data_IF_608511359477
#
_entry.id   IF_608511359477
#
_cell.length_a   1.000
_cell.length_b   1.000
_cell.length_c   1.000
_cell.angle_alpha   90.00
_cell.angle_beta   90.00
_cell.angle_gamma   90.00
#
_symmetry.space_group_name_H-M   'P 1'
#
loop_
_entity.id
_entity.type
_entity.pdbx_description
1 polymer ?
#
# COMPACT_ATOMS: atom_id res chain seq x y z
N UNK A 1 15.11 12.39 3.60
CA UNK A 1 15.97 11.75 4.30
C UNK A 1 16.40 10.38 4.33
N UNK A 2 17.58 10.18 4.01
CA UNK A 2 17.92 8.70 3.97
C UNK A 2 17.50 7.78 5.09
N UNK A 3 16.40 6.97 5.15
CA UNK A 3 16.04 5.88 6.27
C UNK A 3 16.74 4.58 6.26
N UNK A 4 17.47 4.36 7.54
CA UNK A 4 18.36 3.22 8.46
C UNK A 4 17.51 2.36 7.50
N UNK A 5 18.36 0.84 6.95
CA UNK A 5 17.27 0.08 6.37
C UNK A 5 17.23 -0.97 7.77
N UNK A 6 15.79 -1.17 8.05
CA UNK A 6 15.98 -1.76 9.25
C UNK A 6 15.91 -3.17 8.75
N UNK A 7 16.13 -4.10 7.76
CA UNK A 7 16.92 -5.40 7.95
C UNK A 7 18.03 -5.19 6.51
N UNK A 8 19.06 -5.74 6.91
CA UNK A 8 20.26 -5.76 6.54
C UNK A 8 20.30 -6.14 4.94
N UNK A 9 18.87 -7.00 4.35
CA UNK A 9 19.00 -7.27 3.45
C UNK A 9 17.54 -6.95 2.64
N UNK A 10 17.13 -6.75 1.54
CA UNK A 10 15.65 -7.10 1.10
C UNK A 10 14.83 -8.12 0.81
N UNK A 11 13.65 -8.26 1.68
CA UNK A 11 13.12 -9.77 1.65
C UNK A 11 12.31 -9.95 0.87
N UNK A 12 12.12 -9.10 -0.44
CA UNK A 12 11.79 -9.58 -1.71
C UNK A 12 12.17 -10.48 -2.20
N UNK A 13 13.78 -10.49 -1.92
CA UNK A 13 14.69 -11.04 -2.20
C UNK A 13 15.25 -12.35 -2.02
N UNK A 14 15.11 -12.50 -0.86
CA UNK A 14 14.89 -13.65 -0.05
C UNK A 14 14.23 -15.09 -0.42
N UNK A 15 14.84 -16.06 -1.15
CA UNK A 15 14.24 -16.76 -1.82
C UNK A 15 13.02 -17.65 -0.69
N UNK A 16 12.99 -17.49 0.66
CA UNK A 16 12.53 -18.48 1.60
C UNK A 16 10.75 -17.44 1.85
N UNK A 17 11.52 -16.09 1.40
CA UNK A 17 9.72 -15.27 1.88
C UNK A 17 9.46 -15.35 0.45
N UNK A 18 9.41 -15.98 -0.97
CA UNK A 18 8.65 -16.08 -1.90
C UNK A 18 7.31 -16.21 -2.12
N UNK A 19 7.06 -17.26 -1.39
CA UNK A 19 5.54 -17.84 -1.13
C UNK A 19 4.60 -17.02 -0.38
N UNK A 20 5.42 -15.94 0.75
CA UNK A 20 4.54 -15.32 1.65
C UNK A 20 4.12 -13.95 0.78
N UNK A 21 5.10 -13.24 0.33
CA UNK A 21 4.90 -12.11 -0.88
C UNK A 21 3.69 -12.57 -1.88
N UNK A 22 3.96 -14.13 -2.23
CA UNK A 22 3.09 -14.47 -3.91
C UNK A 22 1.76 -14.31 -3.14
N UNK A 23 1.48 -14.88 -1.90
CA UNK A 23 -0.08 -14.62 -1.09
C UNK A 23 -0.50 -13.56 -0.56
N UNK A 24 0.46 -12.61 -0.61
CA UNK A 24 0.36 -11.08 0.24
C UNK A 24 -0.49 -10.26 -1.41
N UNK A 25 -0.17 -10.59 -2.18
CA UNK A 25 -0.30 -9.93 -3.64
C UNK A 25 -1.74 -10.82 -4.19
N UNK A 26 -2.00 -12.02 -3.64
CA UNK A 26 -3.49 -13.27 -3.73
C UNK A 26 -3.07 -13.99 -4.97
N UNK A 27 -1.80 -14.60 -5.22
CA UNK A 27 -1.35 -15.30 -6.30
C UNK A 27 -1.74 -16.20 -5.96
N UNK A 28 -1.19 -16.47 -4.60
CA UNK A 28 -1.48 -17.78 -3.78
C UNK A 28 -2.50 -18.36 -2.98
N UNK A 29 -2.26 -19.51 -2.63
CA UNK A 29 -3.67 -20.34 -2.48
C UNK A 29 -4.04 -19.72 -0.75
N UNK A 30 -3.35 -19.05 0.02
CA UNK A 30 -3.50 -18.68 1.18
C UNK A 30 -3.84 -17.43 1.37
N UNK A 31 -4.76 -17.12 1.60
CA UNK A 31 -4.78 -15.08 2.29
C UNK A 31 -4.43 -15.26 3.38
N UNK A 32 -3.52 -13.91 3.42
CA UNK A 32 -2.51 -13.80 4.45
C UNK A 32 -3.17 -12.89 5.53
N UNK A 33 -2.21 -13.34 6.85
CA UNK A 33 -2.50 -12.93 8.09
C UNK A 33 -3.76 -11.67 7.83
N UNK A 34 -4.60 -11.48 8.73
CA UNK A 34 -5.57 -10.78 9.20
C UNK A 34 -4.76 -9.15 9.47
N UNK A 35 -3.37 -9.49 10.00
CA UNK A 35 -2.83 -8.34 10.53
C UNK A 35 -1.57 -7.67 9.41
N UNK A 36 -1.85 -8.32 8.14
CA UNK A 36 -0.60 -7.69 7.35
C UNK A 36 -1.09 -7.02 6.05
N UNK A 37 -1.97 -6.46 6.70
CA UNK A 37 -3.29 -5.66 5.03
C UNK A 37 -4.01 -6.06 4.33
N UNK A 38 -4.62 -5.23 3.62
CA UNK A 38 -5.85 -6.31 2.07
C UNK A 38 -4.98 -6.87 1.20
N UNK A 39 -5.10 -7.37 0.15
CA UNK A 39 -4.33 -7.80 -1.23
C UNK A 39 -4.41 -6.61 -2.09
N UNK A 40 -5.51 -5.76 -2.11
CA UNK A 40 -5.26 -4.35 -2.54
C UNK A 40 -4.01 -4.03 -2.57
N UNK A 41 -4.00 -3.52 -1.20
CA UNK A 41 -2.94 -2.49 -0.26
C UNK A 41 -1.50 -3.30 -0.67
N UNK A 42 -1.45 -4.29 -0.75
CA UNK A 42 0.32 -4.66 -0.96
C UNK A 42 0.33 -4.77 -2.17
N UNK A 43 -0.58 -5.22 -3.19
CA UNK A 43 -0.38 -4.99 -4.77
C UNK A 43 -0.20 -3.36 -5.07
N UNK A 44 -0.98 -2.65 -4.60
CA UNK A 44 -0.65 -1.14 -4.56
C UNK A 44 0.71 -0.99 -4.26
N UNK A 45 1.14 -1.12 -2.75
CA UNK A 45 2.81 -1.12 -2.22
C UNK A 45 3.69 -1.47 -3.00
N UNK A 46 3.59 -3.03 -3.77
CA UNK A 46 4.15 -3.42 -4.82
C UNK A 46 4.54 -2.34 -6.02
N UNK A 47 3.62 -2.18 -7.08
CA UNK A 47 3.39 -1.28 -7.78
C UNK A 47 3.93 -0.22 -7.62
N UNK A 48 3.83 0.77 -6.54
CA UNK A 48 4.73 1.77 -6.00
C UNK A 48 6.25 1.67 -5.87
N UNK A 49 6.74 0.36 -5.64
CA UNK A 49 8.24 -0.05 -5.19
C UNK A 49 8.68 -0.06 -6.99
N UNK A 50 7.76 -0.79 -7.69
CA UNK A 50 8.22 -0.55 -8.94
C UNK A 50 7.94 0.91 -9.71
N UNK A 51 7.26 1.75 -9.96
CA UNK A 51 7.21 2.70 -10.19
C UNK A 51 8.92 3.79 -9.53
N UNK A 52 8.96 3.77 -8.67
CA UNK A 52 10.54 4.11 -7.92
C UNK A 52 12.23 3.66 -7.99
N UNK A 53 11.59 2.27 -9.04
CA UNK A 53 12.68 1.38 -9.56
C UNK A 53 13.53 0.87 -7.97
N UNK A 54 12.52 0.72 -7.01
CA UNK A 54 13.03 -0.06 -5.50
C UNK A 54 13.21 -1.65 -5.57
N UNK A 55 12.66 -2.35 -6.90
CA UNK A 55 12.59 -3.59 -6.80
C UNK A 55 13.59 -4.29 -7.32
N UNK A 56 14.05 -5.50 -6.42
CA UNK A 56 15.01 -6.65 -7.24
C UNK A 56 14.32 -7.18 -8.32
N UNK A 57 15.29 -8.63 -8.20
CA UNK A 57 14.61 -9.62 -9.75
C UNK A 57 13.50 -10.11 -9.36
N UNK A 58 13.29 -10.84 -8.18
CA UNK A 58 11.68 -11.20 -7.23
C UNK A 58 10.98 -10.28 -7.44
N UNK A 59 11.17 -8.92 -6.93
CA UNK A 59 9.65 -8.21 -6.73
C UNK A 59 9.36 -8.01 -8.18
N UNK A 60 10.29 -7.53 -8.97
CA UNK A 60 10.12 -7.38 -10.74
C UNK A 60 8.98 -8.50 -11.20
N UNK A 61 9.62 -9.94 -10.51
CA UNK A 61 8.66 -11.03 -11.47
C UNK A 61 7.32 -10.94 -10.72
N UNK A 62 7.11 -10.72 -9.50
CA UNK A 62 6.08 -10.76 -8.78
C UNK A 62 5.39 -9.33 -9.24
N UNK A 63 5.38 -8.25 -9.58
CA UNK A 63 5.00 -7.33 -10.50
C UNK A 63 4.26 -7.40 -11.89
N UNK A 64 5.26 -8.11 -12.74
CA UNK A 64 4.81 -8.54 -13.91
C UNK A 64 3.74 -10.21 -13.70
N UNK A 65 3.34 -10.63 -12.32
CA UNK A 65 2.46 -11.45 -12.64
C UNK A 65 1.66 -10.72 -12.04
N UNK A 66 0.88 -9.87 -11.53
CA UNK A 66 0.04 -9.07 -10.80
C UNK A 66 -0.95 -8.51 -11.71
N UNK A 67 -1.81 -8.98 -11.24
CA UNK A 67 -3.19 -8.49 -12.22
C UNK A 67 -3.64 -6.75 -12.19
N UNK A 68 -3.70 -6.68 -13.20
CA UNK A 68 -4.05 -4.86 -13.29
C UNK A 68 -4.86 -4.39 -12.44
N UNK A 69 -4.59 -3.37 -11.60
CA UNK A 69 -4.80 -2.68 -10.58
C UNK A 69 -6.08 -1.70 -10.88
N UNK A 70 -7.48 -1.94 -10.41
CA UNK A 70 -8.72 -1.27 -10.59
C UNK A 70 -7.96 0.04 -9.41
N UNK A 71 -7.19 0.74 -9.52
CA UNK A 71 -6.94 2.01 -8.85
C UNK A 71 -7.59 2.97 -8.46
N UNK A 72 -8.67 3.45 -8.81
CA UNK A 72 -9.53 4.06 -8.62
C UNK A 72 -10.63 3.88 -7.38
N UNK A 73 -10.69 2.49 -7.93
CA UNK A 73 -11.67 1.85 -6.48
C UNK A 73 -11.10 1.83 -4.91
N UNK A 74 -9.73 1.43 -5.50
CA UNK A 74 -8.62 0.61 -4.48
C UNK A 74 -8.48 2.08 -3.67
N UNK A 75 -8.13 3.01 -3.85
CA UNK A 75 -7.85 4.45 -3.41
C UNK A 75 -9.29 4.94 -2.89
N UNK A 76 -10.30 4.67 -3.23
CA UNK A 76 -11.21 5.35 -2.91
C UNK A 76 -11.92 4.85 -1.33
N UNK A 77 -11.61 3.46 -1.31
CA UNK A 77 -11.20 2.45 0.14
C UNK A 77 -10.25 3.22 0.92
N UNK A 78 -8.66 3.24 0.91
CA UNK A 78 -7.68 3.55 1.26
C UNK A 78 -7.46 5.09 1.60
N UNK A 79 -7.79 5.94 0.66
CA UNK A 79 -7.27 7.23 1.16
C UNK A 79 -9.17 8.02 1.54
N UNK A 80 -10.09 7.26 1.44
CA UNK A 80 -11.55 8.18 2.10
C UNK A 80 -10.91 7.91 4.00
N UNK A 81 -11.63 9.10 4.33
CA UNK A 81 -12.19 9.66 5.70
C UNK A 81 -13.78 9.93 6.26
N UNK A 82 -13.72 9.10 6.89
CA UNK A 82 -15.73 8.37 7.77
C UNK A 82 -15.00 9.46 8.74
N UNK A 83 -15.61 10.81 8.60
CA UNK A 83 -15.83 11.50 9.21
C UNK A 83 -17.59 11.64 9.97
N UNK A 84 -18.40 10.83 10.03
CA UNK A 84 -19.61 10.77 10.47
C UNK A 84 -19.40 9.83 11.50
N UNK A 85 -18.38 9.14 11.66
CA UNK A 85 -18.61 7.99 12.42
C UNK A 85 -17.58 8.26 13.81
N UNK A 86 -17.22 9.62 13.52
CA UNK A 86 -16.01 10.31 14.23
C UNK A 86 -16.20 10.77 15.61
N UNK A 87 -15.28 9.96 16.57
CA UNK A 87 -15.48 10.07 18.03
C UNK A 87 -14.60 10.55 18.71
N UNK A 88 -14.10 11.78 17.70
CA UNK A 88 -13.41 12.55 18.07
C UNK A 88 -13.66 13.73 19.04
N UNK A 89 -13.78 14.55 19.88
CA UNK A 89 -14.14 15.76 20.61
C UNK A 89 -14.45 16.80 20.00
N UNK A 90 -15.46 17.32 20.01
CA UNK A 90 -16.10 18.47 19.21
C UNK A 90 -15.39 19.81 18.93
N UNK A 91 -14.46 20.04 19.91
CA UNK A 91 -13.49 20.94 19.64
C UNK A 91 -12.29 21.07 19.23
N UNK A 92 -11.94 19.65 18.81
CA UNK A 92 -11.20 19.29 17.92
C UNK A 92 -11.56 18.60 16.60
N UNK A 93 -12.51 18.21 16.21
CA UNK A 93 -13.02 17.30 15.36
C UNK A 93 -12.91 18.08 13.95
N UNK A 94 -13.11 19.76 13.67
CA UNK A 94 -12.81 20.09 12.63
C UNK A 94 -11.76 20.60 11.93
N UNK A 95 -10.25 20.57 12.78
CA UNK A 95 -9.13 20.89 12.85
C UNK A 95 -8.90 19.33 12.28
N UNK A 96 -8.74 18.54 12.77
CA UNK A 96 -8.33 16.96 12.71
C UNK A 96 -8.92 16.32 11.29
N UNK A 97 -10.04 16.38 11.07
CA UNK A 97 -10.41 15.99 10.37
C UNK A 97 -10.56 16.97 8.87
N UNK A 98 -10.39 18.07 8.37
CA UNK A 98 -9.76 18.75 7.29
C UNK A 98 -8.54 18.65 7.23
N UNK A 99 -7.68 18.22 7.84
CA UNK A 99 -6.19 17.23 7.78
C UNK A 99 -6.10 16.18 7.29
N UNK A 100 -6.86 15.46 7.68
CA UNK A 100 -6.94 13.97 7.22
C UNK A 100 -7.93 13.93 6.19
N UNK A 101 -8.33 14.83 5.63
CA UNK A 101 -9.13 15.05 4.09
C UNK A 101 -8.34 15.44 3.64
N UNK A 102 -7.53 16.06 3.55
CA UNK A 102 -6.14 16.98 2.81
C UNK A 102 -5.18 15.69 3.03
N UNK A 103 -4.77 15.01 3.70
CA UNK A 103 -3.71 14.05 3.77
C UNK A 103 -4.37 13.16 2.70
N UNK A 104 -5.33 12.90 2.94
CA UNK A 104 -6.38 11.60 2.10
C UNK A 104 -6.12 12.15 0.35
N UNK A 105 -6.22 13.31 0.04
CA UNK A 105 -6.20 14.10 -1.10
C UNK A 105 -4.89 13.99 -1.50
N UNK A 106 -4.08 14.47 -1.24
CA UNK A 106 -2.52 14.28 -1.12
C UNK A 106 -2.03 13.08 -1.52
N UNK A 107 -2.30 11.93 -0.52
CA UNK A 107 -2.18 10.32 -0.96
C UNK A 107 -2.44 10.37 -2.30
N UNK A 108 -3.89 10.77 -2.40
CA UNK A 108 -4.47 9.79 -3.60
C UNK A 108 -4.00 10.83 -5.00
N UNK A 109 -3.42 12.03 -4.88
CA UNK A 109 -2.65 12.52 -6.05
C UNK A 109 -1.06 12.25 -5.86
N UNK A 110 -0.61 12.01 -5.11
CA UNK A 110 0.71 10.82 -4.77
C UNK A 110 0.52 10.01 -5.92
N UNK A 111 0.15 8.83 -5.49
CA UNK A 111 0.02 7.55 -5.94
C UNK A 111 -0.43 7.45 -7.37
N UNK A 112 -1.44 8.16 -8.04
CA UNK A 112 -1.61 8.16 -9.17
C UNK A 112 -0.53 8.90 -9.86
N UNK A 113 0.05 10.12 -9.61
CA UNK A 113 1.23 10.63 -10.46
C UNK A 113 2.68 9.75 -10.42
N UNK A 114 2.27 8.60 -9.50
CA UNK A 114 3.48 7.33 -9.54
C UNK A 114 3.17 6.32 -10.24
N UNK A 115 1.43 5.94 -10.78
CA UNK A 115 1.46 4.88 -10.80
C UNK A 115 0.56 4.90 -12.27
N UNK A 116 0.30 6.19 -12.51
CA UNK A 116 -0.69 6.49 -14.18
C UNK A 116 0.56 6.92 -15.27
#
# INVERSE_FOLDING_TARGET
EPVEALFPEDLLEVPDNYGFFHDMIGLGAHTPFECIGQIEESRVALALCGARGLLGSRGRALLEQMPALELESILAGFCAVDGAGARIPEAFAPGILAQMHAAGENARARIRGLLA
#
